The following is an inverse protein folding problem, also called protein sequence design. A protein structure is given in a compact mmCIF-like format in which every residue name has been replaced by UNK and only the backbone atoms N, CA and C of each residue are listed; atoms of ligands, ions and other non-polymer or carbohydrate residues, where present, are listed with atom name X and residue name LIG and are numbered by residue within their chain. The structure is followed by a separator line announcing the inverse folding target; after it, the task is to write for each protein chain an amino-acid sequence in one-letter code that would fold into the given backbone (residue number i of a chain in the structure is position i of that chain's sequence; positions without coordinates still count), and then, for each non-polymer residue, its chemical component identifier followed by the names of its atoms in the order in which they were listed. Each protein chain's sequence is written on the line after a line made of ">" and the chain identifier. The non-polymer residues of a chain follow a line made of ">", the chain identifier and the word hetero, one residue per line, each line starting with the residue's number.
data_IF_980126504129
#
_entry.id   IF_980126504129
#
_cell.length_a   1.000
_cell.length_b   1.000
_cell.length_c   1.000
_cell.angle_alpha   90.00
_cell.angle_beta   90.00
_cell.angle_gamma   90.00
#
_symmetry.space_group_name_H-M   'P 1'
#
loop_
_entity.id
_entity.type
_entity.pdbx_description
1 polymer ?
#
# COMPACT_ATOMS: atom_id res chain seq x y z
N UNK A 1 -25.61 -0.43 -12.47
CA UNK A 1 -25.68 -2.39 -13.04
C UNK A 1 -25.80 -2.69 -11.52
N UNK A 2 -26.90 -4.19 -11.70
CA UNK A 2 -26.23 -4.91 -9.97
C UNK A 2 -24.90 -5.62 -10.02
N UNK A 3 -24.50 -5.39 -11.14
CA UNK A 3 -22.42 -5.94 -10.80
C UNK A 3 -21.79 -4.75 -10.64
N UNK A 4 -22.14 -3.65 -10.34
CA UNK A 4 -21.27 -2.28 -10.73
C UNK A 4 -20.81 -2.55 -8.72
N UNK A 5 -19.77 -2.26 -8.57
CA UNK A 5 -19.29 -2.36 -7.04
C UNK A 5 -19.71 -0.91 -6.54
N UNK A 6 -20.05 -0.81 -5.00
CA UNK A 6 -20.05 0.30 -4.38
C UNK A 6 -18.84 0.57 -3.84
N UNK A 7 -18.00 1.31 -3.91
CA UNK A 7 -16.85 1.59 -3.09
C UNK A 7 -17.00 2.78 -2.29
N UNK A 8 -15.86 2.83 -1.20
CA UNK A 8 -15.80 3.87 -0.25
C UNK A 8 -14.07 3.55 -0.11
N UNK A 9 -13.86 4.84 0.57
CA UNK A 9 -12.35 5.26 1.05
C UNK A 9 -12.46 5.61 2.41
N UNK A 10 -11.23 5.94 3.07
CA UNK A 10 -11.00 6.47 4.48
C UNK A 10 -11.77 6.53 5.79
N UNK A 11 -12.42 5.48 5.55
CA UNK A 11 -13.21 5.35 7.31
C UNK A 11 -11.90 5.27 8.43
N UNK A 12 -12.59 5.75 9.55
CA UNK A 12 -11.54 5.78 10.30
C UNK A 12 -12.44 6.16 11.67
N UNK A 13 -12.20 5.13 12.72
CA UNK A 13 -13.45 4.31 13.46
C UNK A 13 -13.33 5.62 14.60
N UNK A 14 -12.11 6.81 15.02
CA UNK A 14 -11.93 7.32 16.11
C UNK A 14 -12.72 8.56 15.55
N UNK A 15 -13.03 8.34 13.83
CA UNK A 15 -13.64 10.15 13.63
C UNK A 15 -15.33 9.81 13.34
N UNK A 16 -15.15 8.63 13.20
CA UNK A 16 -17.05 7.99 13.08
C UNK A 16 -17.97 8.14 14.25
N UNK A 17 -19.00 8.10 14.22
CA UNK A 17 -20.19 8.89 15.36
C UNK A 17 -20.25 7.68 16.51
N UNK A 18 -20.01 6.30 15.56
CA UNK A 18 -19.91 5.07 17.02
C UNK A 18 -19.16 4.73 17.53
N UNK A 19 -17.75 5.49 16.90
CA UNK A 19 -16.54 5.16 17.71
C UNK A 19 -16.54 3.63 17.27
N UNK A 20 -16.48 3.01 16.34
CA UNK A 20 -16.39 1.39 15.58
C UNK A 20 -15.74 1.05 14.37
N UNK A 21 -15.42 -0.36 14.67
CA UNK A 21 -15.60 -0.28 13.38
C UNK A 21 -16.62 -0.37 12.50
N UNK A 22 -17.16 -0.19 11.45
CA UNK A 22 -18.23 -0.61 10.50
C UNK A 22 -18.28 -2.39 10.61
N UNK A 23 -19.18 -2.53 10.15
CA UNK A 23 -20.10 -4.31 10.61
C UNK A 23 -20.06 -4.43 8.89
N UNK A 24 -20.47 -6.05 8.62
CA UNK A 24 -20.51 -6.53 7.87
C UNK A 24 -22.34 -6.32 7.31
N UNK A 25 -22.88 -6.09 8.69
CA UNK A 25 -24.36 -5.59 8.48
C UNK A 25 -24.42 -3.95 8.25
N UNK A 26 -23.55 -3.41 9.25
CA UNK A 26 -23.93 -2.17 8.12
C UNK A 26 -23.76 -1.79 7.02
N UNK A 27 -22.56 -2.41 6.09
CA UNK A 27 -22.63 -2.51 4.44
C UNK A 27 -23.76 -3.13 4.08
N UNK A 28 -24.26 -4.35 4.61
CA UNK A 28 -25.40 -5.02 4.13
C UNK A 28 -26.84 -4.29 4.22
N UNK A 29 -26.58 -3.25 5.01
CA UNK A 29 -27.83 -2.07 4.70
C UNK A 29 -27.37 -1.32 3.65
N UNK A 30 -26.07 -1.07 3.39
CA UNK A 30 -25.89 0.13 1.97
C UNK A 30 -26.40 -0.90 0.65
N UNK A 31 -26.44 -2.05 0.71
CA UNK A 31 -26.81 -3.00 -0.47
C UNK A 31 -26.75 -4.43 -0.10
N UNK A 32 -27.76 -4.99 -0.77
CA UNK A 32 -27.88 -6.67 -0.40
C UNK A 32 -27.56 -7.20 -1.73
N UNK A 33 -27.59 -6.68 -3.07
CA UNK A 33 -27.72 -6.76 -4.20
C UNK A 33 -26.38 -6.85 -4.56
N UNK A 34 -25.33 -5.61 -4.18
CA UNK A 34 -24.43 -5.06 -5.09
C UNK A 34 -23.59 -5.76 -3.65
N UNK A 35 -21.83 -5.94 -4.56
CA UNK A 35 -21.23 -5.70 -3.49
C UNK A 35 -20.63 -4.42 -2.77
N UNK A 36 -20.09 -4.30 -2.19
CA UNK A 36 -19.70 -3.14 -1.03
C UNK A 36 -18.23 -3.44 -0.46
N UNK A 37 -17.70 -2.73 -1.10
CA UNK A 37 -15.94 -3.05 -0.25
C UNK A 37 -15.44 -1.11 0.61
N UNK A 38 -15.39 -1.04 1.45
CA UNK A 38 -14.53 0.08 1.99
C UNK A 38 -13.57 -0.09 2.51
N UNK A 39 -12.38 0.73 2.20
CA UNK A 39 -10.94 0.57 2.65
C UNK A 39 -10.63 1.86 3.97
N UNK A 40 -10.10 0.96 4.41
CA UNK A 40 -9.76 2.39 6.36
C UNK A 40 -8.50 3.09 5.82
N UNK A 41 -8.45 4.62 6.27
CA UNK A 41 -7.90 5.83 6.21
C UNK A 41 -6.24 5.02 6.00
N UNK A 42 -6.04 4.36 6.69
CA UNK A 42 -4.45 3.25 7.02
C UNK A 42 -3.92 2.79 5.49
N UNK A 43 -4.84 2.89 4.72
CA UNK A 43 -4.70 1.65 3.64
C UNK A 43 -4.51 0.14 3.48
N UNK A 44 -4.41 0.07 5.22
CA UNK A 44 -3.98 -1.48 5.50
C UNK A 44 -4.89 -2.58 5.90
N UNK A 45 -6.39 -1.86 5.97
CA UNK A 45 -7.54 -2.69 6.50
C UNK A 45 -8.36 -2.26 5.64
N UNK A 46 -9.68 -3.41 5.31
CA UNK A 46 -10.59 -2.67 4.65
C UNK A 46 -12.22 -3.31 5.07
N UNK A 47 -12.98 -3.19 4.86
CA UNK A 47 -14.49 -4.14 5.23
C UNK A 47 -15.19 -3.92 3.54
N UNK A 48 -16.09 -5.42 3.63
CA UNK A 48 -16.88 -5.62 2.44
C UNK A 48 -18.21 -6.02 3.24
N UNK A 49 -18.90 -6.13 2.62
CA UNK A 49 -20.46 -6.40 2.86
C UNK A 49 -20.57 -8.43 2.27
N UNK A 50 -21.54 -8.82 2.36
CA UNK A 50 -21.80 -10.07 2.63
C UNK A 50 -22.00 -10.56 0.82
N UNK A 51 -22.20 -9.71 0.16
CA UNK A 51 -22.43 -9.90 -1.73
C UNK A 51 -20.76 -10.27 -1.71
N UNK A 52 -19.92 -9.23 -1.50
CA UNK A 52 -18.57 -8.99 -2.36
C UNK A 52 -17.77 -10.41 -1.34
N UNK A 53 -17.88 -10.47 0.08
CA UNK A 53 -17.56 -11.84 0.71
C UNK A 53 -17.86 -13.36 -0.60
N UNK A 54 -19.01 -13.25 -0.72
CA UNK A 54 -19.33 -14.11 -1.65
C UNK A 54 -19.11 -14.72 -2.75
N UNK A 55 -18.91 -13.14 -3.88
CA UNK A 55 -18.48 -12.99 -4.60
C UNK A 55 -16.73 -13.62 -4.76
N UNK A 56 -15.83 -13.37 -3.66
CA UNK A 56 -14.63 -13.49 -3.31
C UNK A 56 -14.72 -14.98 -2.65
N UNK A 57 -15.48 -15.64 -2.64
CA UNK A 57 -15.44 -17.53 -1.89
C UNK A 57 -15.35 -17.63 -0.69
N UNK A 58 -15.01 -16.14 0.32
CA UNK A 58 -14.89 -16.46 1.22
C UNK A 58 -15.65 -16.66 2.57
N UNK A 59 -15.52 -18.14 2.95
CA UNK A 59 -16.32 -18.67 3.84
C UNK A 59 -15.69 -18.96 5.23
N UNK A 60 -16.22 -19.95 6.29
CA UNK A 60 -16.02 -20.16 7.76
C UNK A 60 -14.74 -20.78 7.79
N UNK A 61 -14.70 -21.46 6.35
CA UNK A 61 -13.68 -22.35 5.88
C UNK A 61 -12.14 -21.95 5.60
N UNK A 62 -12.36 -20.99 4.78
CA UNK A 62 -11.52 -20.12 3.73
C UNK A 62 -10.18 -19.73 4.32
N UNK A 63 -9.01 -20.19 4.24
CA UNK A 63 -7.63 -20.01 4.89
C UNK A 63 -7.41 -18.38 4.64
N UNK A 64 -6.36 -17.94 5.86
CA UNK A 64 -5.97 -16.55 5.57
C UNK A 64 -4.90 -16.77 4.85
N UNK A 65 -4.91 -15.40 3.87
CA UNK A 65 -3.92 -15.39 3.12
C UNK A 65 -2.39 -15.02 3.57
N UNK A 66 -1.30 -15.55 3.15
CA UNK A 66 -0.20 -15.21 3.52
C UNK A 66 0.09 -13.71 4.10
N UNK A 67 0.30 -13.15 5.06
CA UNK A 67 0.44 -11.58 5.47
C UNK A 67 -0.94 -11.05 5.33
N UNK A 68 -2.18 -11.52 5.56
CA UNK A 68 -3.01 -10.95 6.18
C UNK A 68 -4.12 -11.77 6.33
N UNK A 69 -5.35 -11.29 6.87
CA UNK A 69 -6.35 -11.79 7.52
C UNK A 69 -7.38 -12.01 7.50
N UNK A 70 -8.57 -12.82 7.46
CA UNK A 70 -10.21 -12.15 7.32
C UNK A 70 -10.87 -12.20 8.63
N UNK A 71 -11.54 -11.20 9.25
CA UNK A 71 -11.96 -11.15 10.55
C UNK A 71 -13.17 -11.96 10.35
N UNK A 72 -13.40 -12.66 11.45
CA UNK A 72 -14.89 -13.64 11.76
C UNK A 72 -15.55 -13.54 12.94
N UNK A 73 -16.52 -13.72 12.85
CA UNK A 73 -17.14 -13.87 14.15
C UNK A 73 -16.83 -15.02 15.02
N UNK A 74 -17.36 -15.02 16.42
CA UNK A 74 -16.69 -16.26 17.54
C UNK A 74 -17.29 -17.49 17.37
N UNK A 75 -18.54 -17.59 15.96
CA UNK A 75 -19.18 -18.77 15.74
C UNK A 75 -18.16 -19.50 13.76
N UNK A 76 -17.10 -18.34 13.50
CA UNK A 76 -15.98 -18.47 12.35
C UNK A 76 -16.53 -18.60 11.46
N UNK A 77 -17.57 -17.45 11.42
CA UNK A 77 -18.09 -16.66 9.71
C UNK A 77 -17.07 -15.68 9.48
N UNK A 78 -17.07 -15.40 8.47
CA UNK A 78 -16.64 -14.35 7.80
C UNK A 78 -17.61 -12.56 8.53
N UNK A 79 -16.91 -11.90 9.26
CA UNK A 79 -17.71 -10.63 9.76
C UNK A 79 -16.87 -9.22 8.43
N UNK A 80 -16.99 -9.71 7.64
CA UNK A 80 -16.42 -8.88 5.78
C UNK A 80 -14.92 -8.02 6.39
N UNK A 81 -14.23 -7.86 7.66
CA UNK A 81 -13.12 -7.53 8.15
C UNK A 81 -12.15 -8.31 7.22
N UNK A 82 -10.97 -7.90 6.28
CA UNK A 82 -10.19 -7.75 5.49
C UNK A 82 -8.82 -7.11 6.06
N UNK A 83 -8.08 -7.45 7.09
CA UNK A 83 -6.99 -7.37 7.62
C UNK A 83 -5.38 -7.03 6.49
N UNK A 84 -4.64 -6.19 6.42
CA UNK A 84 -3.37 -6.21 5.48
C UNK A 84 -3.97 -5.99 4.10
N UNK A 85 -3.02 -5.77 3.02
CA UNK A 85 -3.40 -5.58 1.59
C UNK A 85 -3.52 -7.16 1.31
N UNK A 86 -2.97 -8.12 1.87
CA UNK A 86 -3.08 -9.68 0.90
C UNK A 86 -4.34 -9.68 1.56
N UNK A 87 -4.98 -9.76 2.50
CA UNK A 87 -6.86 -9.96 2.61
C UNK A 87 -7.58 -8.92 1.54
N UNK A 88 -7.29 -7.74 1.81
CA UNK A 88 -8.10 -6.89 0.77
C UNK A 88 -8.21 -6.70 -0.76
N UNK A 89 -7.02 -7.42 -1.51
CA UNK A 89 -6.62 -7.72 -2.51
C UNK A 89 -7.43 -9.06 -3.07
N UNK A 90 -7.60 -9.78 -1.58
CA UNK A 90 -8.59 -10.78 -2.61
C UNK A 90 -10.25 -10.55 -3.15
N UNK A 91 -10.44 -9.68 -2.38
CA UNK A 91 -12.12 -8.49 -2.61
C UNK A 91 -11.42 -7.82 -4.00
N UNK A 92 -10.46 -6.99 -3.82
CA UNK A 92 -9.99 -5.52 -4.86
C UNK A 92 -9.91 -6.28 -6.29
N UNK A 93 -9.18 -7.53 -6.60
CA UNK A 93 -8.90 -8.15 -7.75
C UNK A 93 -10.68 -8.05 -8.39
N UNK A 94 -11.55 -8.39 -7.59
CA UNK A 94 -12.70 -8.96 -8.48
C UNK A 94 -13.38 -7.98 -9.16
N UNK A 95 -12.91 -6.09 -8.77
CA UNK A 95 -13.49 -5.16 -9.01
C UNK A 95 -13.11 -4.64 -10.56
N UNK A 96 -11.83 -5.49 -11.19
CA UNK A 96 -11.40 -5.37 -12.29
C UNK A 96 -10.62 -4.24 -12.72
N UNK A 97 -9.76 -4.24 -13.00
CA UNK A 97 -8.88 -3.00 -13.62
C UNK A 97 -9.34 -1.52 -13.85
N UNK A 98 -8.59 -0.36 -13.23
CA UNK A 98 -9.44 1.26 -14.14
C UNK A 98 -8.61 1.01 -15.82
N UNK A 99 -9.23 1.47 -16.87
CA UNK A 99 -8.77 1.30 -17.91
C UNK A 99 -7.23 2.68 -17.65
N UNK A 100 -6.28 2.16 -19.01
CA UNK A 100 -5.38 3.34 -19.39
C UNK A 100 -6.30 4.75 -19.13
N UNK A 101 -7.00 4.76 -19.59
CA UNK A 101 -8.11 6.65 -20.44
C UNK A 101 -8.66 6.76 -18.58
N UNK A 102 -9.22 5.52 -18.23
CA UNK A 102 -9.38 6.07 -17.14
C UNK A 102 -8.96 7.32 -15.89
N UNK A 103 -7.85 5.97 -15.86
CA UNK A 103 -6.43 6.45 -14.98
C UNK A 103 -5.90 7.79 -15.18
N UNK A 104 -6.15 7.92 -16.74
CA UNK A 104 -5.82 9.56 -16.96
C UNK A 104 -6.24 10.65 -16.71
N UNK A 105 -7.96 10.00 -17.22
CA UNK A 105 -8.71 11.42 -16.77
C UNK A 105 -8.89 11.86 -15.20
N UNK A 106 -8.62 10.53 -14.16
CA UNK A 106 -9.08 10.80 -12.99
C UNK A 106 -7.18 11.41 -12.18
N UNK A 107 -5.99 11.21 -12.46
CA UNK A 107 -4.83 12.01 -12.59
C UNK A 107 -4.90 13.38 -13.02
N UNK A 108 -5.45 13.59 -14.38
CA UNK A 108 -5.40 14.91 -14.69
C UNK A 108 -6.78 15.74 -14.09
N UNK A 109 -7.51 15.38 -13.54
CA UNK A 109 -8.88 15.86 -12.80
C UNK A 109 -8.49 16.05 -11.59
N UNK A 110 -7.34 15.25 -10.68
CA UNK A 110 -6.69 15.13 -9.30
C UNK A 110 -5.55 16.83 -9.08
N UNK A 111 -5.01 17.44 -10.64
CA UNK A 111 -4.29 18.69 -10.45
C UNK A 111 -4.61 19.10 -9.64
N UNK A 112 -5.92 20.03 -9.87
CA UNK A 112 -6.56 20.85 -9.14
C UNK A 112 -6.62 21.48 -7.89
N UNK A 113 -7.11 19.78 -7.35
CA UNK A 113 -6.79 19.76 -6.14
C UNK A 113 -5.71 19.87 -5.46
N UNK A 114 -4.36 19.22 -5.70
CA UNK A 114 -2.68 19.30 -5.26
C UNK A 114 -2.54 20.96 -5.24
N UNK A 115 -2.61 21.68 -6.60
CA UNK A 115 -2.48 22.89 -6.83
C UNK A 115 -3.24 24.21 -5.71
N UNK A 116 -4.57 23.18 -5.48
CA UNK A 116 -5.19 24.15 -4.75
C UNK A 116 -4.92 24.02 -3.15
N UNK A 117 -3.86 23.22 -3.22
CA UNK A 117 -3.43 23.00 -1.43
C UNK A 117 -1.91 23.16 -1.14
N UNK A 118 -1.38 24.12 -2.50
CA UNK A 118 0.12 24.01 -3.03
C UNK A 118 1.01 23.24 -2.84
N UNK A 119 0.79 21.34 -3.68
CA UNK A 119 1.30 20.75 -3.64
C UNK A 119 2.16 21.07 -4.73
N UNK A 120 3.18 20.71 -5.19
CA UNK A 120 3.65 20.87 -6.64
C UNK A 120 4.40 19.82 -7.03
N UNK A 121 4.66 19.20 -6.03
CA UNK A 121 5.55 17.89 -6.83
C UNK A 121 5.44 16.91 -5.33
N UNK A 122 5.34 15.31 -5.69
CA UNK A 122 5.30 14.30 -4.23
C UNK A 122 5.74 12.92 -5.03
N UNK A 123 5.44 12.30 -4.08
CA UNK A 123 6.26 10.38 -4.26
C UNK A 123 4.80 10.09 -3.94
N UNK A 124 4.73 9.20 -5.37
CA UNK A 124 3.91 8.30 -5.22
C UNK A 124 4.62 6.41 -4.53
N UNK A 125 4.58 6.42 -3.53
CA UNK A 125 5.21 4.85 -3.19
C UNK A 125 4.28 3.44 -3.47
N UNK A 126 3.58 3.43 -4.59
CA UNK A 126 2.70 2.12 -4.06
C UNK A 126 2.75 2.07 -6.05
N UNK A 127 3.69 2.84 -6.31
CA UNK A 127 3.33 2.62 -8.18
C UNK A 127 3.80 1.02 -8.55
N UNK A 128 3.11 0.74 -9.95
CA UNK A 128 3.75 0.25 -10.73
C UNK A 128 4.36 0.67 -12.24
N UNK A 129 4.81 0.29 -12.94
CA UNK A 129 5.66 0.88 -13.95
C UNK A 129 4.98 1.35 -14.92
N UNK A 130 3.77 0.60 -15.51
CA UNK A 130 2.21 1.02 -16.05
C UNK A 130 1.68 2.29 -16.02
N UNK A 131 2.11 2.77 -14.39
CA UNK A 131 1.58 4.50 -13.92
C UNK A 131 2.47 5.22 -14.43
N UNK A 132 3.98 5.04 -14.66
CA UNK A 132 4.51 6.04 -15.31
C UNK A 132 3.94 6.69 -16.42
N UNK A 133 3.45 5.92 -17.56
CA UNK A 133 2.95 6.22 -19.06
C UNK A 133 1.51 7.02 -18.65
N UNK A 134 0.93 6.65 -17.53
CA UNK A 134 -0.33 7.42 -17.36
C UNK A 134 0.12 9.06 -16.31
N UNK A 135 1.17 9.16 -15.84
CA UNK A 135 1.77 10.07 -15.43
C UNK A 135 2.04 11.22 -16.31
N UNK A 136 2.70 10.39 -17.58
CA UNK A 136 3.32 11.21 -18.41
C UNK A 136 1.94 11.56 -19.37
N UNK A 137 1.15 10.55 -19.78
CA UNK A 137 -0.19 11.37 -20.11
C UNK A 137 -0.99 12.08 -19.89
N UNK A 138 -1.48 12.11 -18.64
CA UNK A 138 -2.17 12.90 -17.57
C UNK A 138 -1.40 14.58 -17.67
N UNK A 139 0.05 14.37 -17.45
CA UNK A 139 1.09 15.60 -17.76
C UNK A 139 0.66 16.10 -19.60
N UNK A 140 0.58 15.36 -20.49
CA UNK A 140 0.05 15.95 -21.81
C UNK A 140 -0.73 16.63 -21.63
N UNK A 141 -1.95 15.82 -20.97
CA UNK A 141 -3.45 16.70 -20.64
C UNK A 141 -3.65 17.68 -19.72
N UNK A 142 -2.64 18.62 -19.19
CA UNK A 142 -2.54 19.69 -18.05
C UNK A 142 -2.28 19.00 -16.81
N UNK A 143 -2.18 18.02 -16.19
CA UNK A 143 -1.57 17.67 -14.79
C UNK A 143 -0.36 18.16 -14.51
N UNK A 144 -0.24 19.14 -13.64
CA UNK A 144 0.66 19.87 -13.41
C UNK A 144 1.90 20.02 -11.86
N UNK A 145 1.43 18.54 -11.70
CA UNK A 145 1.95 18.27 -10.47
C UNK A 145 3.30 17.31 -10.92
N UNK A 146 4.49 17.62 -10.46
CA UNK A 146 6.04 16.62 -10.61
C UNK A 146 5.41 15.35 -9.75
N UNK A 147 5.82 14.16 -10.33
CA UNK A 147 5.73 12.60 -9.08
C UNK A 147 7.32 12.01 -9.56
N UNK A 148 7.70 11.43 -8.52
CA UNK A 148 8.53 10.61 -8.41
C UNK A 148 7.93 9.52 -8.00
N UNK A 149 8.02 8.41 -8.80
CA UNK A 149 7.48 6.82 -8.53
C UNK A 149 8.66 5.90 -8.20
N UNK A 150 7.89 5.61 -6.74
CA UNK A 150 8.69 4.34 -6.18
C UNK A 150 7.47 2.58 -6.83
N UNK A 151 8.84 2.11 -7.70
CA UNK A 151 7.85 0.80 -8.10
C UNK A 151 7.67 -0.18 -6.65
N UNK A 152 6.74 -0.55 -6.60
CA UNK A 152 6.73 -1.85 -5.75
C UNK A 152 7.41 -3.21 -6.00
N UNK A 153 8.11 -3.50 -4.56
CA UNK A 153 9.03 -4.99 -5.00
C UNK A 153 8.29 -5.60 -5.89
N UNK A 154 9.12 -6.48 -6.59
CA UNK A 154 8.05 -7.60 -7.42
C UNK A 154 7.34 -7.04 -8.87
N UNK A 155 7.23 -5.60 -8.93
CA UNK A 155 6.06 -4.81 -9.99
C UNK A 155 4.43 -5.05 -9.47
N UNK A 156 4.30 -5.18 -7.98
CA UNK A 156 3.06 -4.84 -7.53
C UNK A 156 2.13 -5.36 -8.48
N UNK A 157 1.18 -4.90 -9.14
CA UNK A 157 -0.05 -5.57 -9.95
C UNK A 157 0.59 -5.87 -11.59
N UNK A 158 1.57 -5.41 -11.65
CA UNK A 158 2.57 -5.79 -13.05
C UNK A 158 2.76 -7.32 -12.92
N UNK A 159 1.99 -8.00 -13.40
CA UNK A 159 2.42 -8.95 -13.36
C UNK A 159 4.28 -9.21 -14.48
N UNK A 160 4.44 -8.63 -15.14
CA UNK A 160 5.89 -8.48 -15.79
C UNK A 160 6.97 -8.52 -14.78
N UNK A 161 6.61 -7.57 -13.55
CA UNK A 161 7.41 -8.21 -12.59
C UNK A 161 8.50 -6.23 -12.86
N UNK A 162 9.75 -6.19 -12.23
CA UNK A 162 10.39 -5.18 -12.35
C UNK A 162 11.17 -4.98 -13.76
N UNK A 163 10.82 -3.88 -14.62
CA UNK A 163 11.76 -3.83 -15.68
C UNK A 163 13.00 -3.22 -15.67
N UNK A 164 13.20 -3.09 -16.86
CA UNK A 164 14.49 -2.96 -16.92
C UNK A 164 14.66 -1.18 -17.03
N UNK A 165 15.24 -0.61 -16.55
CA UNK A 165 15.02 1.17 -16.73
C UNK A 165 15.79 1.85 -17.57
N UNK A 166 15.37 2.80 -18.66
CA UNK A 166 16.28 3.50 -18.91
C UNK A 166 16.45 4.67 -18.61
N UNK A 167 17.29 5.43 -19.05
CA UNK A 167 17.68 6.92 -18.78
C UNK A 167 16.50 8.39 -18.74
N UNK A 168 15.65 7.63 -19.64
CA UNK A 168 14.34 8.36 -19.68
C UNK A 168 13.38 8.14 -18.47
N UNK A 169 13.35 6.73 -18.53
CA UNK A 169 12.50 6.39 -17.19
C UNK A 169 13.10 7.29 -15.75
N UNK A 170 13.97 7.75 -15.62
CA UNK A 170 14.46 8.54 -14.52
C UNK A 170 14.63 9.38 -14.40
N UNK A 171 14.12 10.54 -15.50
CA UNK A 171 14.57 11.96 -16.10
C UNK A 171 12.81 12.57 -16.01
N UNK A 172 12.89 13.80 -16.04
CA UNK A 172 11.62 15.05 -16.08
C UNK A 172 10.82 15.06 -15.12
N UNK A 173 10.11 15.67 -15.36
CA UNK A 173 8.53 15.60 -14.61
C UNK A 173 8.03 14.72 -13.33
N UNK A 174 8.17 13.69 -14.14
CA UNK A 174 7.22 11.89 -13.93
C UNK A 174 8.37 11.10 -14.18
N UNK A 175 9.15 10.87 -13.54
CA UNK A 175 10.06 9.63 -13.24
C UNK A 175 10.18 8.54 -12.32
N UNK A 176 10.73 7.04 -12.40
CA UNK A 176 10.80 6.23 -11.51
C UNK A 176 11.56 6.90 -10.23
N UNK A 177 11.49 7.24 -9.21
CA UNK A 177 12.72 7.80 -8.08
C UNK A 177 13.13 6.84 -7.51
N UNK A 178 12.64 5.45 -7.66
CA UNK A 178 12.90 4.05 -6.30
C UNK A 178 12.04 2.92 -6.70
N UNK A 179 12.53 1.91 -5.68
CA UNK A 179 11.91 1.06 -5.57
C UNK A 179 10.92 0.82 -4.15
N UNK A 180 10.41 0.18 -3.53
CA UNK A 180 9.41 0.17 -2.28
C UNK A 180 9.30 -1.44 -2.13
N UNK A 181 9.49 -1.31 -0.72
CA UNK A 181 9.22 -2.40 0.07
C UNK A 181 8.55 -2.10 1.69
N UNK A 182 8.08 -2.87 2.20
CA UNK A 182 7.24 -3.20 3.11
C UNK A 182 7.80 -4.00 4.40
N UNK A 183 8.32 -3.74 5.02
CA UNK A 183 9.24 -4.28 6.10
C UNK A 183 8.28 -5.11 7.51
N UNK A 184 6.98 -4.03 7.67
CA UNK A 184 6.41 -4.55 8.39
C UNK A 184 4.72 -3.74 8.56
N UNK A 185 3.98 -4.02 9.27
CA UNK A 185 1.91 -3.44 9.04
C UNK A 185 2.30 -2.06 9.33
N UNK A 186 0.84 -1.81 10.17
CA UNK A 186 0.55 -0.70 10.94
C UNK A 186 0.59 -0.59 12.19
N UNK A 187 0.29 0.90 12.69
CA UNK A 187 0.65 1.00 14.43
C UNK A 187 -0.79 1.06 14.29
N UNK A 188 -1.85 1.39 13.98
CA UNK A 188 -3.23 1.65 14.34
C UNK A 188 -3.79 0.45 13.98
N UNK A 189 -3.00 -0.79 13.58
CA UNK A 189 -3.64 -2.37 12.98
C UNK A 189 -3.28 -3.01 13.89
N UNK A 190 -2.34 -2.79 14.66
CA UNK A 190 -1.37 -3.05 15.56
C UNK A 190 -0.81 -4.64 15.00
N UNK A 191 -0.35 -4.30 13.83
CA UNK A 191 0.59 -5.01 13.01
C UNK A 191 2.17 -4.84 12.88
N UNK A 192 2.60 -3.52 13.17
CA UNK A 192 3.42 -2.99 13.13
C UNK A 192 5.29 -4.18 14.12
N UNK A 193 5.93 -4.25 13.71
CA UNK A 193 6.28 -5.14 14.33
C UNK A 193 7.67 -4.34 15.51
N UNK A 194 6.91 -4.50 16.54
CA UNK A 194 7.56 -4.11 17.67
C UNK A 194 8.18 -5.00 19.25
N UNK A 195 9.15 -4.01 19.84
CA UNK A 195 9.75 -4.84 21.29
C UNK A 195 8.77 -4.65 22.35
N UNK A 196 8.28 -3.80 22.14
CA UNK A 196 7.05 -3.31 23.69
C UNK A 196 5.91 -3.70 22.81
N UNK A 197 4.75 -5.09 23.24
CA UNK A 197 3.79 -5.54 22.84
C UNK A 197 2.56 -3.71 22.86
N UNK A 198 2.17 -3.81 22.13
CA UNK A 198 0.79 -3.25 21.95
C UNK A 198 -0.13 -3.09 23.02
N UNK A 199 -1.33 -2.72 23.34
CA UNK A 199 -2.21 -2.84 24.36
C UNK A 199 -3.08 -4.14 24.23
N UNK A 200 -3.34 -4.42 22.71
CA UNK A 200 -3.61 -5.69 22.73
C UNK A 200 -2.59 -7.20 22.66
N UNK A 201 -1.64 -6.85 23.28
CA UNK A 201 -0.65 -7.72 23.86
C UNK A 201 0.18 -8.50 22.31
N UNK A 202 -0.60 -7.44 20.71
CA UNK A 202 0.31 -7.94 19.87
C UNK A 202 1.72 -7.57 19.82
N UNK A 203 2.54 -7.57 19.39
CA UNK A 203 4.02 -7.93 18.80
C UNK A 203 4.30 -7.41 17.27
N UNK A 204 3.17 -7.43 16.99
CA UNK A 204 3.22 -7.60 15.03
C UNK A 204 4.02 -8.28 14.59
N UNK A 205 4.54 -8.01 13.50
CA UNK A 205 5.42 -9.06 12.34
C UNK A 205 6.18 -8.28 11.42
N UNK A 206 7.36 -8.94 11.37
CA UNK A 206 8.10 -8.45 10.42
C UNK A 206 8.09 -8.94 8.96
N UNK A 207 7.22 -8.55 7.78
CA UNK A 207 7.04 -9.25 6.70
C UNK A 207 8.13 -9.55 5.69
N UNK A 208 9.38 -9.04 6.09
CA UNK A 208 10.87 -8.63 4.85
C UNK A 208 11.69 -9.67 4.79
N UNK A 209 11.44 -10.52 3.58
CA UNK A 209 12.78 -10.96 4.14
C UNK A 209 14.05 -10.91 3.59
N UNK A 210 15.22 -11.22 4.20
CA UNK A 210 16.75 -10.70 3.49
C UNK A 210 16.72 -11.16 2.18
N UNK A 211 16.43 -12.05 1.19
CA UNK A 211 17.05 -12.56 -0.05
C UNK A 211 15.96 -11.48 -0.83
N UNK A 212 14.84 -11.06 -0.17
CA UNK A 212 13.80 -9.94 -1.11
C UNK A 212 14.78 -8.47 -0.65
N UNK A 213 14.84 -8.49 0.19
CA UNK A 213 15.69 -7.06 0.47
C UNK A 213 17.15 -7.31 -0.14
N UNK A 214 17.53 -7.85 0.07
CA UNK A 214 19.09 -7.62 -1.36
C UNK A 214 18.27 -7.97 -2.40
N UNK A 215 17.96 -8.64 -3.07
CA UNK A 215 17.27 -8.35 -4.47
C UNK A 215 16.96 -7.12 -4.48
N UNK A 216 16.10 -6.43 -3.67
CA UNK A 216 15.41 -5.12 -4.41
C UNK A 216 16.73 -4.10 -4.79
N UNK A 217 17.53 -4.45 -3.27
CA UNK A 217 18.87 -3.61 -3.00
C UNK A 217 19.94 -2.83 -4.63
N UNK A 218 19.98 -4.92 -4.75
CA UNK A 218 20.64 -5.43 -6.21
C UNK A 218 20.16 -4.04 -7.51
N UNK A 219 18.88 -4.23 -7.62
CA UNK A 219 18.07 -3.97 -8.31
C UNK A 219 17.77 -2.24 -8.67
N UNK A 220 17.94 -1.74 -6.98
CA UNK A 220 17.85 -0.09 -7.03
C UNK A 220 19.63 0.23 -7.25
N UNK A 221 20.55 -0.91 -6.88
CA UNK A 221 22.20 0.05 -7.16
C UNK A 221 22.26 -0.12 -8.80
N UNK A 222 21.62 -1.53 -9.51
CA UNK A 222 21.92 -0.92 -10.93
C UNK A 222 21.37 -0.24 -11.73
N UNK A 223 20.43 0.01 -10.87
CA UNK A 223 19.42 1.17 -12.00
C UNK A 223 19.44 2.44 -11.49
N UNK A 224 20.54 2.50 -10.24
CA UNK A 224 20.64 3.89 -9.89
C UNK A 224 19.62 4.47 -9.32
N UNK A 225 18.94 4.08 -8.70
CA UNK A 225 17.82 4.71 -7.93
C UNK A 225 17.59 4.24 -6.31
N UNK A 226 16.86 4.92 -6.17
CA UNK A 226 16.38 5.15 -4.29
C UNK A 226 15.56 3.48 -3.87
N UNK A 227 16.53 3.23 -2.79
CA UNK A 227 15.17 1.74 -1.60
C UNK A 227 14.48 2.11 -0.69
N UNK A 228 13.53 2.18 -0.66
CA UNK A 228 12.68 2.84 0.34
C UNK A 228 11.97 1.60 1.02
N UNK A 229 11.92 1.37 1.98
CA UNK A 229 11.13 0.55 2.65
C UNK A 229 10.22 0.85 3.93
N UNK A 230 8.86 0.40 3.73
CA UNK A 230 8.45 0.83 4.82
C UNK A 230 8.62 -0.05 6.48
N UNK A 231 8.75 0.25 7.00
CA UNK A 231 9.02 0.03 8.77
C UNK A 231 8.51 1.23 9.42
N UNK A 232 7.52 0.47 10.62
CA UNK A 232 6.90 1.28 11.49
C UNK A 232 7.25 1.15 12.96
N UNK A 233 7.46 -0.13 13.27
CA UNK A 233 8.20 -0.90 14.53
C UNK A 233 9.71 -1.03 14.89
N UNK A 234 9.96 -0.83 15.73
CA UNK A 234 11.51 -0.46 15.86
C UNK A 234 12.41 -1.62 15.92
N UNK A 235 11.65 -3.11 15.44
CA UNK A 235 12.05 -4.31 15.12
C UNK A 235 12.32 -4.32 13.53
N UNK A 236 11.54 -3.51 12.73
CA UNK A 236 11.60 -3.73 11.67
C UNK A 236 12.65 -2.94 10.86
N UNK A 237 12.39 -1.20 11.70
CA UNK A 237 13.70 -0.42 11.54
C UNK A 237 15.33 -1.03 11.60
N UNK A 238 15.25 -1.80 13.23
CA UNK A 238 16.54 -2.01 13.59
C UNK A 238 17.23 -3.11 12.68
N UNK A 239 16.17 -4.38 11.73
CA UNK A 239 16.54 -4.78 10.87
C UNK A 239 16.97 -4.01 9.38
N UNK A 240 16.12 -3.33 8.94
CA UNK A 240 17.24 -2.66 7.82
C UNK A 240 18.00 -2.03 8.29
N UNK A 241 18.45 -0.81 9.42
CA UNK A 241 19.65 -0.73 9.74
C UNK A 241 20.64 -1.61 10.05
N UNK A 242 20.43 -2.67 10.97
CA UNK A 242 21.39 -4.00 10.94
C UNK A 242 21.81 -4.17 9.52
N UNK A 243 20.92 -4.55 7.83
CA UNK A 243 21.40 -4.89 7.01
C UNK A 243 22.17 -4.26 5.94
N UNK A 244 21.63 -2.81 6.36
CA UNK A 244 22.48 -1.39 5.67
C UNK A 244 23.97 -0.59 5.77
N UNK A 245 23.51 -0.89 7.26
CA UNK A 245 25.11 -0.51 8.28
C UNK A 245 26.31 0.12 7.57
N UNK A 246 26.73 -1.56 7.20
CA UNK A 246 27.84 -1.67 6.62
C UNK A 246 28.05 -1.38 4.82
N UNK A 247 26.76 -1.35 4.68
CA UNK A 247 26.80 -1.19 3.06
C UNK A 247 27.19 -0.14 2.34
N UNK A 248 27.89 0.14 1.22
CA UNK A 248 28.33 1.63 0.61
C UNK A 248 27.44 1.94 -0.18
N UNK A 249 27.03 3.35 -0.25
CA UNK A 249 26.33 4.02 -0.27
C UNK A 249 26.20 4.13 -2.15
N UNK A 250 25.09 3.93 -3.17
CA UNK A 250 24.91 3.82 -4.20
C UNK A 250 24.74 5.26 -5.00
N UNK A 251 24.37 6.27 -4.43
CA UNK A 251 23.63 7.29 -4.79
C UNK A 251 24.50 8.31 -4.10
N UNK A 252 24.92 9.18 -5.05
CA UNK A 252 26.57 10.25 -4.46
C UNK A 252 25.32 11.91 -4.31
N UNK A 253 24.11 12.19 -4.34
CA UNK A 253 23.05 12.97 -4.64
C UNK A 253 22.31 13.04 -3.19
N UNK A 254 21.95 11.84 -2.63
CA UNK A 254 21.09 11.76 -1.49
C UNK A 254 21.22 10.47 -0.82
N UNK A 255 20.47 10.08 -0.10
CA UNK A 255 20.49 8.40 0.87
C UNK A 255 20.36 7.87 -0.01
N UNK A 256 20.99 6.26 -0.62
CA UNK A 256 20.15 5.51 -0.99
C UNK A 256 19.02 4.57 -0.84
N UNK A 257 18.98 4.23 0.51
CA UNK A 257 18.23 3.85 1.33
C UNK A 257 17.52 4.94 1.93
N UNK A 258 16.38 4.54 2.17
CA UNK A 258 15.19 5.69 2.91
C UNK A 258 14.10 4.66 3.79
N UNK A 259 14.27 5.04 4.99
CA UNK A 259 13.23 3.88 6.10
C UNK A 259 11.82 5.13 6.19
N UNK A 260 10.61 4.87 5.41
CA UNK A 260 9.35 5.50 5.25
C UNK A 260 9.09 5.24 7.03
N UNK A 261 8.37 6.22 7.55
CA UNK A 261 7.44 6.23 8.64
C UNK A 261 8.62 6.00 10.23
N UNK A 262 9.23 5.54 10.10
CA UNK A 262 10.29 5.24 11.15
C UNK A 262 9.65 6.08 12.53
N UNK A 263 8.34 5.06 13.18
CA UNK A 263 7.54 5.23 14.09
C UNK A 263 7.85 5.31 15.40
N UNK A 264 8.24 3.89 15.33
CA UNK A 264 8.73 3.66 16.83
C UNK A 264 10.53 3.36 16.76
N UNK A 265 11.00 4.05 17.41
CA UNK A 265 12.92 4.29 17.67
C UNK A 265 12.71 3.91 18.79
N UNK A 266 13.97 3.38 19.12
CA UNK A 266 15.08 3.20 20.50
C UNK A 266 15.75 3.81 20.34
N UNK A 267 16.84 4.38 21.32
CA UNK A 267 17.83 5.27 21.65
C UNK A 267 18.97 4.94 20.34
N UNK A 268 19.19 3.74 20.29
CA UNK A 268 20.61 2.94 19.69
C UNK A 268 20.44 3.34 18.51
N UNK A 269 18.63 3.49 17.61
CA UNK A 269 18.33 3.73 16.22
C UNK A 269 18.45 5.08 15.49
N UNK A 270 18.42 6.26 16.95
CA UNK A 270 18.67 7.63 16.45
C UNK A 270 20.29 7.84 16.06
#
# INVERSE_FOLDING_TARGET
>A
GPEAWITGFGYDEGKLAEHRTPTIEDLDRVSTTQPVFVKRSDCHSAICNSVALRLAGIEAGTPDPAGGRFGRFPDGRPNGVLTEFNAAQVVERLMGEPTFESEVEMMTASGEHFLARGILAFTEMMADYRQLAVYREAARRGFPVRAGLYLVWKGGRDPRGMPALTDEDRTGDHFIAGVKLFADGSVSGATAAVTTPFLNGSTGMVTLDDGALEAAAEYARTNKIQLSVHAMGDRAVGRIIDFFEDQTPWLEDRPSVRIEHATFLNEAQL
#
